data_IF_754322478334
#
_entry.id   IF_754322478334
#
_cell.length_a   1.000
_cell.length_b   1.000
_cell.length_c   1.000
_cell.angle_alpha   90.00
_cell.angle_beta   90.00
_cell.angle_gamma   90.00
#
_symmetry.space_group_name_H-M   'P 1'
#
loop_
_entity.id
_entity.type
_entity.pdbx_description
1 polymer ?
#
# COMPACT_ATOMS: atom_id res chain seq x y z
N UNK A 1 5.10 11.60 -4.90
CA UNK A 1 4.89 11.82 -5.67
C UNK A 1 3.29 11.62 -6.10
N UNK A 2 3.12 12.48 -7.09
CA UNK A 2 1.94 11.74 -7.70
C UNK A 2 1.76 12.66 -9.42
N UNK A 3 1.16 11.46 -9.80
CA UNK A 3 0.53 11.94 -11.65
C UNK A 3 -0.29 13.12 -11.76
N UNK A 4 0.04 14.08 -12.53
CA UNK A 4 -0.33 15.15 -12.97
C UNK A 4 -1.98 15.05 -13.52
N UNK A 5 -2.35 13.40 -14.12
CA UNK A 5 -3.61 13.16 -14.85
C UNK A 5 -4.64 13.40 -13.87
N UNK A 6 -5.87 13.92 -13.90
CA UNK A 6 -6.57 13.94 -13.01
C UNK A 6 -7.88 12.85 -13.06
N UNK A 7 -7.65 11.96 -13.60
CA UNK A 7 -8.38 11.04 -14.12
C UNK A 7 -7.62 9.47 -13.29
N UNK A 8 -6.23 9.98 -13.46
CA UNK A 8 -5.95 8.95 -12.67
C UNK A 8 -5.22 9.29 -10.81
N UNK A 9 -5.76 10.48 -10.85
CA UNK A 9 -6.30 11.22 -9.62
C UNK A 9 -7.37 10.63 -9.15
N UNK A 10 -8.46 10.94 -9.90
CA UNK A 10 -9.76 10.48 -9.37
C UNK A 10 -9.72 9.21 -9.49
N UNK A 11 -8.91 8.18 -10.01
CA UNK A 11 -9.03 6.61 -9.39
C UNK A 11 -8.50 6.35 -8.39
N UNK A 12 -7.23 6.88 -7.75
CA UNK A 12 -6.48 7.12 -6.83
C UNK A 12 -7.50 6.97 -5.59
N UNK A 13 -8.00 8.46 -5.24
CA UNK A 13 -9.35 8.87 -4.16
C UNK A 13 -10.49 7.20 -4.55
N UNK A 14 -11.13 7.18 -5.65
CA UNK A 14 -12.03 6.43 -5.69
C UNK A 14 -11.41 5.08 -4.76
N UNK A 15 -10.28 4.67 -5.16
CA UNK A 15 -9.35 3.48 -4.78
C UNK A 15 -8.85 3.66 -2.99
N UNK A 16 -9.44 4.39 -2.35
CA UNK A 16 -9.24 5.21 -1.20
C UNK A 16 -7.69 5.19 -1.17
N UNK A 17 -7.24 5.72 -1.92
CA UNK A 17 -5.42 5.24 -1.89
C UNK A 17 -5.20 6.87 -0.97
N UNK A 18 -3.77 6.64 -0.36
CA UNK A 18 -3.53 8.08 0.62
C UNK A 18 -2.94 9.60 -0.58
N UNK A 19 -3.69 10.62 -0.08
CA UNK A 19 -3.44 12.19 -0.79
C UNK A 19 -1.80 12.08 -0.95
N UNK A 20 -1.77 12.49 -2.34
CA UNK A 20 -0.07 12.92 -2.48
C UNK A 20 0.28 14.27 -1.63
N UNK A 21 1.08 14.17 -1.17
CA UNK A 21 2.12 15.00 -0.43
C UNK A 21 3.36 14.87 -0.38
N UNK A 22 3.73 16.06 0.06
CA UNK A 22 5.53 16.09 0.62
C UNK A 22 5.80 16.20 1.92
N UNK A 23 6.89 15.22 1.96
CA UNK A 23 7.33 15.62 3.88
C UNK A 23 6.12 15.60 5.21
N UNK A 24 5.14 15.50 4.71
CA UNK A 24 4.00 14.66 5.55
C UNK A 24 4.55 14.04 6.82
N UNK A 25 3.75 14.58 8.15
CA UNK A 25 3.97 13.65 9.22
C UNK A 25 3.25 12.12 9.17
N UNK A 26 3.69 10.96 8.83
CA UNK A 26 2.67 9.56 8.76
C UNK A 26 3.10 9.00 9.72
N UNK A 27 1.79 8.54 10.92
CA UNK A 27 2.33 7.61 12.33
C UNK A 27 0.93 6.39 11.76
N UNK A 28 1.98 5.31 11.93
CA UNK A 28 1.40 4.12 11.13
C UNK A 28 1.48 3.18 12.83
N UNK A 29 0.22 2.78 12.98
CA UNK A 29 -0.11 1.89 14.22
C UNK A 29 -0.42 0.67 13.51
N UNK A 30 0.40 -0.37 14.01
CA UNK A 30 -0.11 -1.72 14.14
C UNK A 30 -0.44 -2.46 15.10
N UNK A 31 -1.69 -3.09 15.19
CA UNK A 31 -2.26 -3.62 15.81
C UNK A 31 -2.57 -5.08 15.36
N UNK A 32 -1.74 -6.27 16.09
CA UNK A 32 -2.36 -7.47 15.28
C UNK A 32 -3.55 -8.05 16.58
N UNK A 33 -4.25 -9.13 16.01
CA UNK A 33 -4.95 -9.31 16.33
C UNK A 33 -5.53 -10.94 16.10
N UNK A 34 -4.84 -12.23 16.36
CA UNK A 34 -4.24 -13.10 16.35
C UNK A 34 -3.87 -13.28 14.75
N UNK A 35 -4.50 -14.19 14.31
CA UNK A 35 -3.61 -14.55 12.56
C UNK A 35 -3.91 -12.96 11.81
N UNK A 36 -4.67 -12.21 12.12
CA UNK A 36 -4.84 -10.77 11.15
C UNK A 36 -4.02 -9.91 12.09
N UNK A 37 -3.65 -8.38 11.06
CA UNK A 37 -3.37 -7.04 11.34
C UNK A 37 -3.87 -5.86 11.15
N UNK A 38 -4.54 -5.02 11.84
CA UNK A 38 -4.88 -3.82 11.11
C UNK A 38 -3.78 -2.50 11.62
N UNK A 39 -3.72 -2.25 10.86
CA UNK A 39 -3.39 -1.13 10.91
C UNK A 39 -3.68 0.40 10.37
N UNK A 40 -3.21 0.93 11.07
CA UNK A 40 -4.18 2.43 11.14
C UNK A 40 -2.73 3.60 11.30
N UNK A 41 -3.27 4.19 9.56
CA UNK A 41 -1.89 4.91 9.16
C UNK A 41 -2.66 6.97 9.44
N UNK A 42 -2.08 7.41 9.93
CA UNK A 42 -2.67 9.09 10.00
C UNK A 42 -1.41 9.50 8.75
N UNK A 43 -2.18 10.48 7.87
CA UNK A 43 -1.61 11.15 6.83
C UNK A 43 -1.84 12.39 7.50
N UNK A 44 -0.93 13.39 7.85
CA UNK A 44 -1.34 15.02 8.32
C UNK A 44 -3.26 15.16 9.02
N UNK A 45 -3.30 14.44 9.50
CA UNK A 45 -4.79 14.31 10.42
C UNK A 45 -5.98 13.91 9.74
N UNK A 46 -5.46 12.59 8.29
CA UNK A 46 -6.14 11.55 7.33
C UNK A 46 -5.70 10.31 7.95
N UNK A 47 -6.55 9.75 8.38
CA UNK A 47 -7.00 8.26 9.07
C UNK A 47 -7.22 7.60 7.79
N UNK A 48 -6.21 6.03 7.90
CA UNK A 48 -6.53 5.27 7.14
C UNK A 48 -6.40 3.98 7.59
N UNK A 49 -7.30 2.99 7.55
CA UNK A 49 -7.42 2.01 7.74
C UNK A 49 -7.22 0.65 6.58
N UNK A 50 -6.71 -0.37 7.04
CA UNK A 50 -6.57 -1.23 6.37
C UNK A 50 -6.61 -2.79 7.19
N UNK A 51 -7.37 -3.70 7.32
CA UNK A 51 -7.16 -5.18 7.44
C UNK A 51 -5.78 -5.91 6.80
N UNK A 52 -4.96 -6.73 7.76
CA UNK A 52 -4.24 -8.07 7.01
C UNK A 52 -4.22 -8.81 7.36
N UNK A 53 -4.32 -10.15 6.85
CA UNK A 53 -4.32 -11.65 6.80
C UNK A 53 -3.32 -12.60 5.80
N UNK A 54 -2.43 -13.03 6.63
CA UNK A 54 -1.71 -14.20 5.61
C UNK A 54 -2.52 -15.48 5.52
N UNK A 55 -2.87 -15.56 3.96
CA UNK A 55 -3.54 -16.47 3.66
C UNK A 55 -3.21 -17.35 2.12
N UNK A 56 -2.94 -18.87 1.79
CA UNK A 56 -2.48 -18.94 0.71
C UNK A 56 -0.88 -18.98 0.41
N UNK A 57 -0.49 -18.12 1.32
CA UNK A 57 0.83 -17.95 0.66
C UNK A 57 0.89 -16.27 0.66
N UNK A 58 0.06 -15.80 0.73
CA UNK A 58 -0.03 -14.30 0.29
C UNK A 58 -0.55 -13.52 1.12
N UNK A 59 -0.20 -12.31 1.60
CA UNK A 59 -1.04 -11.22 2.41
C UNK A 59 -1.99 -10.83 1.59
N UNK A 60 -2.80 -10.59 2.27
CA UNK A 60 -4.35 -10.14 2.07
C UNK A 60 -4.60 -8.85 2.52
N UNK A 61 -4.53 -7.70 1.85
CA UNK A 61 -4.79 -6.43 2.28
C UNK A 61 -6.46 -6.23 1.79
N UNK A 62 -7.67 -5.40 2.57
CA UNK A 62 -8.18 -5.39 2.74
C UNK A 62 -8.57 -3.67 3.02
N UNK A 63 -8.63 -2.48 2.39
CA UNK A 63 -9.05 -1.11 2.54
C UNK A 63 -9.76 -0.80 1.83
N UNK A 64 -11.43 -0.78 2.94
CA UNK A 64 -12.44 0.07 2.36
C UNK A 64 -12.94 -1.00 1.45
N UNK A 65 -13.30 -0.92 0.11
CA UNK A 65 -14.07 -1.36 -0.94
C UNK A 65 -13.02 -2.55 -1.58
N UNK A 66 -11.73 -1.77 -1.64
CA UNK A 66 -10.51 -2.51 -2.28
C UNK A 66 -10.25 -3.55 -1.44
N UNK A 67 -9.59 -5.15 -1.84
CA UNK A 67 -9.55 -6.08 -1.72
C UNK A 67 -7.75 -6.47 -2.25
N UNK A 68 -6.93 -6.41 -1.63
CA UNK A 68 -5.25 -6.01 -2.39
C UNK A 68 -4.75 -7.97 -1.78
N UNK A 69 -4.84 -8.44 -2.95
CA UNK A 69 -3.15 -9.72 -2.79
C UNK A 69 -2.02 -9.53 -3.18
N UNK A 70 -1.44 -9.66 -2.49
CA UNK A 70 0.37 -9.38 -2.12
C UNK A 70 1.38 -10.72 -2.44
N UNK A 71 2.22 -10.94 -3.63
CA UNK A 71 3.22 -12.35 -3.25
C UNK A 71 4.31 -11.41 -2.42
N UNK A 72 4.81 -12.11 -1.25
CA UNK A 72 5.61 -11.34 -0.47
C UNK A 72 6.83 -11.97 -0.58
N UNK A 73 8.41 -11.39 -1.19
CA UNK A 73 9.55 -12.19 -1.01
C UNK A 73 10.65 -11.14 -0.55
N UNK A 74 11.51 -12.24 -0.11
CA UNK A 74 13.05 -11.36 0.29
C UNK A 74 13.86 -11.32 -0.82
N UNK A 75 14.80 -9.92 -1.56
CA UNK A 75 15.36 -10.35 -2.44
C UNK A 75 16.25 -9.00 -2.29
N UNK A 76 17.78 -9.61 -2.33
CA UNK A 76 18.69 -8.69 -2.06
C UNK A 76 18.26 -8.00 -0.68
N UNK A 77 17.98 -8.41 0.38
CA UNK A 77 18.18 -8.06 1.70
C UNK A 77 16.83 -6.84 1.63
N UNK A 78 15.48 -6.68 0.94
CA UNK A 78 14.48 -6.05 0.98
C UNK A 78 13.16 -7.00 0.76
N UNK A 79 12.51 -6.37 1.49
CA UNK A 79 11.31 -7.29 1.52
C UNK A 79 10.53 -6.77 -0.13
N UNK A 80 9.73 -7.33 -1.16
CA UNK A 80 9.02 -7.08 -2.11
C UNK A 80 7.64 -7.61 -2.18
N UNK A 81 6.71 -6.61 -2.20
CA UNK A 81 5.03 -7.01 -1.95
C UNK A 81 4.82 -6.35 -3.51
N UNK A 82 4.03 -7.75 -3.90
CA UNK A 82 4.08 -7.53 -5.47
C UNK A 82 2.14 -7.65 -5.83
N UNK A 83 1.52 -6.61 -6.22
CA UNK A 83 0.01 -6.95 -6.03
C UNK A 83 0.15 -8.00 -7.24
N UNK A 84 -0.62 -9.09 -6.93
CA UNK A 84 -0.95 -10.82 -8.21
C UNK A 84 -2.41 -10.48 -8.35
N UNK A 85 -3.62 -9.92 -7.33
CA UNK A 85 -4.10 -9.73 -7.45
C UNK A 85 -5.20 -8.76 -7.05
N UNK A 86 -5.86 -8.55 -7.39
CA UNK A 86 -7.07 -6.56 -6.67
C UNK A 86 -8.72 -7.07 -6.99
N UNK A 87 -9.65 -6.86 -6.13
CA UNK A 87 -10.97 -6.52 -5.99
C UNK A 87 -11.43 -5.27 -5.78
N UNK A 88 -12.69 -5.06 -6.50
CA UNK A 88 -12.84 -3.74 -6.05
C UNK A 88 -14.59 -4.04 -5.93
N UNK A 89 -15.23 -3.63 -4.60
CA UNK A 89 -16.81 -4.21 -4.10
C UNK A 89 -16.57 -5.49 -4.62
N UNK A 90 -15.74 -6.24 -3.71
CA UNK A 90 -15.73 -7.94 -4.26
C UNK A 90 -15.28 -8.45 -5.73
N UNK A 91 -15.79 -7.79 -6.53
CA UNK A 91 -15.41 -8.40 -8.27
C UNK A 91 -13.83 -8.52 -8.45
N UNK A 92 -13.38 -9.12 -9.05
CA UNK A 92 -12.05 -9.23 -9.11
C UNK A 92 -11.86 -8.78 -10.73
N UNK A 93 -10.94 -8.14 -10.35
CA UNK A 93 -10.27 -7.52 -11.87
C UNK A 93 -9.31 -8.09 -12.27
N UNK A 94 -9.72 -8.59 -13.94
CA UNK A 94 -8.49 -9.11 -14.90
C UNK A 94 -7.29 -8.58 -14.38
N UNK A 95 -5.73 -9.15 -14.88
CA UNK A 95 -5.00 -8.58 -14.72
C UNK A 95 -4.40 -7.53 -15.46
N UNK A 96 -4.96 -6.86 -16.83
CA UNK A 96 -4.72 -6.40 -17.32
C UNK A 96 -5.51 -5.04 -17.19
N UNK A 97 -6.46 -4.99 -16.35
CA UNK A 97 -7.41 -3.68 -15.82
C UNK A 97 -6.58 -3.33 -14.44
N UNK A 98 -6.30 -4.44 -13.46
CA UNK A 98 -5.83 -4.27 -12.28
C UNK A 98 -4.56 -3.53 -12.44
N UNK A 99 -4.82 -2.66 -10.95
CA UNK A 99 -3.35 -1.60 -10.73
C UNK A 99 -2.08 -2.41 -9.71
N UNK A 100 -1.08 -1.99 -10.77
CA UNK A 100 0.23 -2.42 -10.52
C UNK A 100 1.18 -2.09 -9.33
N UNK A 101 1.30 -2.64 -8.49
CA UNK A 101 2.02 -1.88 -6.97
C UNK A 101 3.24 -2.93 -6.54
N UNK A 102 4.34 -2.35 -7.09
CA UNK A 102 5.84 -3.55 -7.05
C UNK A 102 6.35 -2.53 -5.83
N UNK A 103 5.88 -2.89 -4.75
CA UNK A 103 6.60 -1.93 -3.24
C UNK A 103 7.58 -3.07 -2.74
N UNK A 104 7.97 -1.81 -2.50
CA UNK A 104 9.74 -2.62 -1.43
C UNK A 104 9.98 -1.85 -0.25
N UNK A 105 10.11 -2.42 0.64
CA UNK A 105 10.45 -2.11 2.20
C UNK A 105 11.54 -3.04 2.77
N UNK A 106 12.76 -1.97 3.10
CA UNK A 106 13.87 -2.86 3.51
C UNK A 106 14.27 -1.53 4.90
N UNK A 107 15.12 -2.61 5.90
CA UNK A 107 15.43 -1.83 7.18
C UNK A 107 17.00 -1.05 6.74
N UNK A 108 17.17 0.00 7.34
CA UNK A 108 18.63 0.27 7.21
C UNK A 108 18.65 1.76 8.23
N UNK A 109 19.98 0.82 8.97
CA UNK A 109 19.72 1.57 10.48
C UNK A 109 19.12 1.34 12.16
N UNK A 110 17.96 0.97 11.70
CA UNK A 110 16.44 0.35 12.77
C UNK A 110 15.41 1.73 11.95
N UNK A 111 15.80 1.90 10.86
CA UNK A 111 14.62 2.60 10.32
C UNK A 111 14.41 1.99 9.38
N UNK A 112 12.57 1.46 8.95
CA UNK A 112 11.97 1.02 7.87
C UNK A 112 12.19 2.08 7.07
N UNK A 113 12.34 1.59 6.22
CA UNK A 113 12.29 2.57 4.47
C UNK A 113 11.29 1.69 3.85
N UNK A 114 10.57 2.66 3.07
CA UNK A 114 9.37 2.13 2.24
C UNK A 114 9.57 2.75 0.91
N UNK A 115 9.15 2.00 -0.23
CA UNK A 115 8.66 2.56 -1.36
C UNK A 115 8.00 1.70 -2.02
N UNK A 116 6.55 2.30 -2.62
CA UNK A 116 5.70 1.81 -2.64
C UNK A 116 4.86 2.80 -3.81
N UNK A 117 5.14 2.58 -5.29
CA UNK A 117 4.81 3.18 -6.49
C UNK A 117 3.44 2.71 -6.75
N UNK A 118 2.52 2.66 -7.56
CA UNK A 118 1.26 2.35 -7.67
C UNK A 118 1.06 3.03 -9.47
N UNK A 119 0.90 1.84 -10.18
CA UNK A 119 0.60 1.97 -11.60
C UNK A 119 -0.89 2.14 -12.02
N UNK A 120 -1.99 2.86 -12.87
CA UNK A 120 -2.74 2.44 -12.70
C UNK A 120 -2.84 1.58 -14.74
N UNK A 121 -3.61 1.19 -14.99
CA UNK A 121 -3.13 0.10 -16.42
C UNK A 121 -4.30 1.69 -17.37
N UNK A 122 -3.08 1.78 -18.38
CA UNK A 122 -3.53 2.62 -19.61
C UNK A 122 -2.81 4.35 -19.18
N UNK A 123 -3.22 4.56 -18.05
CA UNK A 123 -2.81 6.07 -17.36
C UNK A 123 -0.85 5.84 -16.69
N UNK A 124 -0.89 4.55 -16.85
CA UNK A 124 0.80 4.92 -16.46
C UNK A 124 1.10 5.32 -14.95
N UNK A 125 2.38 6.08 -14.24
CA UNK A 125 2.50 6.12 -12.95
C UNK A 125 1.09 6.77 -12.55
N UNK A 126 0.68 6.11 -11.36
CA UNK A 126 -0.46 6.75 -10.84
C UNK A 126 0.26 8.24 -9.33
N UNK A 127 0.90 7.33 -8.00
CA UNK A 127 1.18 7.79 -7.22
C UNK A 127 2.57 6.72 -7.02
N UNK A 128 3.86 7.75 -6.11
CA UNK A 128 4.42 6.60 -5.00
C UNK A 128 4.46 7.17 -3.83
N UNK A 129 4.74 6.52 -2.73
CA UNK A 129 5.11 7.18 -1.59
C UNK A 129 6.20 6.38 -1.56
N UNK A 130 6.93 7.17 -0.29
CA UNK A 130 8.69 6.70 0.01
C UNK A 130 8.62 7.76 0.88
N UNK A 131 9.63 6.79 1.92
CA UNK A 131 9.41 7.31 3.05
C UNK A 131 10.26 6.68 4.42
N UNK A 132 11.11 7.12 5.28
CA UNK A 132 12.09 6.66 6.45
C UNK A 132 10.42 6.53 7.17
N UNK A 133 10.61 5.42 7.92
CA UNK A 133 9.70 5.56 9.25
C UNK A 133 10.86 4.86 10.70
N UNK A 134 10.73 5.59 11.47
CA UNK A 134 11.26 5.43 13.03
C UNK A 134 10.01 4.18 13.88
N UNK A 135 10.78 2.47 14.27
CA UNK A 135 9.60 1.81 14.65
C UNK A 135 9.77 2.65 16.18
N UNK A 136 8.81 3.18 16.85
CA UNK A 136 8.42 3.90 18.38
C UNK A 136 8.13 2.39 19.39
N UNK A 137 9.21 2.30 20.10
CA UNK A 137 8.78 1.30 21.62
C UNK A 137 8.66 2.24 21.80
N UNK A 138 7.30 1.82 23.07
CA UNK A 138 6.86 2.29 24.35
C UNK A 138 7.16 0.79 24.68
#
# INVERSE_FOLDING_TARGET
>A
MASRNPIARALCWMMGLPKAGNDIPVTVVLERHGEAEVWRRDFAGRTYHSGFVARDGLIVEKMGPATNRFRVCVKDGRLHLDLVAFRFFGLPFPSWISPRCPATESEVDGRYRFDVPIFLPFLGFAIRYTGLMEELHD
#
